data_IF_304578997196
#
_entry.id   IF_304578997196
#
_cell.length_a   1.000
_cell.length_b   1.000
_cell.length_c   1.000
_cell.angle_alpha   90.00
_cell.angle_beta   90.00
_cell.angle_gamma   90.00
#
_symmetry.space_group_name_H-M   'P 1'
#
loop_
_entity.id
_entity.type
_entity.pdbx_description
1 polymer ?
#
# COMPACT_ATOMS: atom_id res chain seq x y z
N UNK A 1 -8.66 22.88 -31.76
CA UNK A 1 -8.63 23.62 -30.58
C UNK A 1 -6.47 23.42 -30.01
N UNK A 2 -5.98 24.48 -30.22
CA UNK A 2 -4.56 24.98 -29.58
C UNK A 2 -4.99 24.44 -27.99
N UNK A 3 -4.05 23.93 -27.70
CA UNK A 3 -3.81 23.79 -26.43
C UNK A 3 -2.88 24.75 -25.43
N UNK A 4 -3.46 26.04 -24.91
CA UNK A 4 -2.32 26.77 -24.70
C UNK A 4 -2.19 27.13 -23.18
N UNK A 5 -1.17 25.86 -22.77
CA UNK A 5 -0.50 25.45 -21.86
C UNK A 5 1.13 24.97 -22.56
N UNK A 6 2.01 26.04 -21.65
CA UNK A 6 3.23 25.67 -22.12
C UNK A 6 4.13 24.46 -22.15
N UNK A 7 3.88 23.59 -20.64
CA UNK A 7 4.04 22.15 -20.38
C UNK A 7 3.19 21.29 -21.27
N UNK A 8 2.22 21.52 -22.22
CA UNK A 8 1.67 20.98 -22.72
C UNK A 8 2.46 20.01 -24.24
N UNK A 9 3.18 20.39 -24.73
CA UNK A 9 4.64 19.62 -25.38
C UNK A 9 5.28 19.16 -24.80
N UNK A 10 5.92 19.48 -23.82
CA UNK A 10 6.96 18.67 -22.55
C UNK A 10 6.19 17.25 -22.18
N UNK A 11 4.59 17.31 -21.92
CA UNK A 11 3.41 16.37 -22.24
C UNK A 11 3.72 15.14 -23.51
N UNK A 12 3.59 15.86 -24.20
CA UNK A 12 3.70 15.04 -25.60
C UNK A 12 4.64 14.38 -26.18
N UNK A 13 6.07 14.89 -25.44
CA UNK A 13 7.31 14.46 -25.38
C UNK A 13 7.52 13.12 -24.50
N UNK A 14 6.65 13.26 -23.55
CA UNK A 14 6.94 12.13 -22.24
C UNK A 14 6.05 10.74 -22.62
N UNK A 15 4.57 11.17 -23.38
CA UNK A 15 3.91 10.17 -23.96
C UNK A 15 4.69 8.60 -24.58
N UNK A 16 5.55 9.02 -25.09
CA UNK A 16 6.39 7.28 -26.06
C UNK A 16 6.29 6.85 -24.82
N UNK A 17 7.38 7.21 -24.01
CA UNK A 17 7.85 6.40 -22.52
C UNK A 17 7.25 5.58 -21.96
N UNK A 18 5.78 6.58 -22.11
CA UNK A 18 4.31 5.83 -20.66
C UNK A 18 4.31 4.95 -21.21
N UNK A 19 4.10 5.26 -22.33
CA UNK A 19 3.26 4.07 -23.60
C UNK A 19 4.42 2.65 -23.95
N UNK A 20 5.47 2.96 -23.80
CA UNK A 20 6.48 1.57 -23.17
C UNK A 20 6.36 1.31 -22.03
N UNK A 21 6.27 1.98 -20.71
CA UNK A 21 6.58 1.46 -19.34
C UNK A 21 4.77 1.06 -19.04
N UNK A 22 3.68 0.99 -19.89
CA UNK A 22 2.80 0.70 -19.60
C UNK A 22 2.71 -0.85 -20.92
N UNK A 23 3.06 -0.94 -21.88
CA UNK A 23 3.43 -1.82 -22.56
C UNK A 23 4.26 -3.29 -21.60
N UNK A 24 5.27 -2.86 -20.60
CA UNK A 24 6.06 -3.33 -20.42
C UNK A 24 5.03 -4.04 -18.90
N UNK A 25 3.88 -3.00 -18.44
CA UNK A 25 3.22 -3.52 -17.03
C UNK A 25 2.23 -4.36 -17.28
N UNK A 26 1.75 -4.29 -18.75
CA UNK A 26 0.87 -5.43 -19.23
C UNK A 26 1.31 -6.40 -19.39
N UNK A 27 2.70 -7.00 -19.41
CA UNK A 27 3.03 -7.97 -19.26
C UNK A 27 3.16 -8.96 -17.89
N UNK A 28 2.60 -8.07 -17.09
CA UNK A 28 1.94 -8.72 -15.60
C UNK A 28 1.02 -7.94 -15.00
N UNK A 29 0.02 -7.99 -16.23
CA UNK A 29 -1.21 -8.03 -15.75
C UNK A 29 -1.49 -6.32 -14.80
N UNK A 30 -0.75 -5.59 -15.16
CA UNK A 30 -0.95 -4.50 -14.82
C UNK A 30 -1.45 -3.17 -16.21
N UNK A 31 -2.75 -3.19 -15.84
CA UNK A 31 -3.71 -2.99 -16.89
C UNK A 31 -3.24 -1.01 -16.98
N UNK A 32 -3.43 -0.57 -15.99
CA UNK A 32 -2.97 1.38 -15.97
C UNK A 32 -1.84 0.85 -14.41
N UNK A 33 -1.26 1.97 -14.84
CA UNK A 33 0.31 1.98 -14.33
C UNK A 33 -0.06 3.28 -13.64
N UNK A 34 -1.26 4.16 -13.59
CA UNK A 34 -1.06 5.32 -12.70
C UNK A 34 -2.80 5.28 -12.15
N UNK A 35 -3.21 3.91 -11.76
CA UNK A 35 -4.11 3.16 -11.45
C UNK A 35 -3.62 2.75 -10.25
N UNK A 36 -3.98 2.67 -8.77
CA UNK A 36 -4.01 1.32 -8.15
C UNK A 36 -2.43 1.57 -7.45
N UNK A 37 -1.46 2.33 -7.78
CA UNK A 37 -0.11 2.08 -7.77
C UNK A 37 0.17 1.34 -8.47
N UNK A 38 -0.08 1.06 -9.62
CA UNK A 38 0.68 -0.03 -11.02
C UNK A 38 1.81 0.15 -10.96
N UNK A 39 2.43 1.27 -11.38
CA UNK A 39 3.72 1.57 -11.77
C UNK A 39 4.54 1.22 -10.41
N UNK A 40 4.26 1.45 -8.93
CA UNK A 40 4.86 0.76 -7.92
C UNK A 40 4.97 -0.82 -7.82
N UNK A 41 3.77 -1.47 -8.21
CA UNK A 41 3.71 -2.89 -7.72
C UNK A 41 4.21 -3.66 -9.48
N UNK A 42 4.65 -2.66 -10.42
CA UNK A 42 5.31 -3.00 -11.42
C UNK A 42 6.90 -3.27 -11.24
N UNK A 43 7.25 -2.15 -10.32
CA UNK A 43 8.27 -2.41 -9.91
C UNK A 43 8.66 -3.67 -8.62
N UNK A 44 7.75 -3.87 -7.87
CA UNK A 44 7.94 -5.14 -6.70
C UNK A 44 7.50 -6.47 -7.67
N UNK A 45 6.71 -6.83 -8.55
CA UNK A 45 6.28 -7.69 -9.49
C UNK A 45 7.55 -8.29 -9.83
N UNK A 46 8.59 -7.22 -10.74
CA UNK A 46 9.76 -7.29 -11.40
C UNK A 46 11.19 -7.72 -10.51
N UNK A 47 11.32 -7.34 -8.95
CA UNK A 47 12.10 -7.73 -8.00
C UNK A 47 11.69 -8.70 -7.19
N UNK A 48 10.40 -9.01 -7.22
CA UNK A 48 10.66 -10.23 -6.33
C UNK A 48 9.83 -11.78 -7.38
N UNK A 49 10.03 -11.28 -8.55
CA UNK A 49 9.41 -12.68 -9.48
C UNK A 49 8.19 -12.90 -9.42
N UNK A 50 7.56 -11.94 -9.24
CA UNK A 50 5.59 -11.83 -9.03
C UNK A 50 5.27 -11.52 -10.16
N UNK A 51 3.60 -12.04 -10.20
CA UNK A 51 2.65 -11.33 -11.10
C UNK A 51 1.36 -11.08 -10.22
N UNK A 52 0.37 -10.32 -10.63
CA UNK A 52 -0.61 -10.06 -10.37
C UNK A 52 -1.54 -11.25 -10.89
N UNK A 53 -2.52 -12.06 -10.27
CA UNK A 53 -3.75 -12.39 -11.07
C UNK A 53 -4.63 -11.89 -12.39
N UNK A 54 -4.72 -10.06 -11.82
CA UNK A 54 -5.70 -9.56 -11.98
C UNK A 54 -7.02 -9.68 -12.04
N UNK A 55 -7.36 -10.31 -10.77
CA UNK A 55 -8.37 -10.13 -10.09
C UNK A 55 -8.51 -9.31 -9.25
N UNK A 56 -9.83 -8.90 -8.88
CA UNK A 56 -10.07 -7.56 -7.78
C UNK A 56 -10.32 -8.72 -6.42
N UNK A 57 -10.76 -10.06 -6.45
CA UNK A 57 -10.64 -10.94 -5.33
C UNK A 57 -9.64 -11.95 -5.55
N UNK A 58 -9.20 -11.93 -4.01
CA UNK A 58 -7.88 -12.52 -3.75
C UNK A 58 -6.80 -11.97 -3.27
N UNK A 59 -5.58 -12.40 -3.21
CA UNK A 59 -4.19 -11.89 -2.57
C UNK A 59 -3.37 -11.21 -3.50
N UNK A 60 -2.98 -9.93 -3.51
CA UNK A 60 -2.19 -8.98 -4.53
C UNK A 60 -1.39 -9.73 -5.67
N UNK A 61 -0.54 -10.87 -5.44
CA UNK A 61 0.53 -11.66 -6.57
C UNK A 61 0.46 -12.90 -6.14
N UNK A 62 0.94 -13.64 -7.20
CA UNK A 62 1.17 -14.92 -7.34
C UNK A 62 2.70 -15.24 -7.57
N UNK A 63 3.80 -16.18 -7.07
CA UNK A 63 4.71 -16.63 -8.25
C UNK A 63 4.09 -17.63 -8.65
N UNK A 64 5.30 -18.01 -9.17
CA UNK A 64 5.56 -19.21 -10.74
C UNK A 64 4.88 -20.76 -9.69
N UNK A 65 5.12 -21.04 -8.82
CA UNK A 65 4.34 -22.12 -7.87
C UNK A 65 3.13 -21.87 -7.35
N UNK A 66 2.29 -20.59 -7.53
CA UNK A 66 1.26 -20.59 -7.33
C UNK A 66 1.00 -20.31 -5.95
N UNK A 67 1.69 -19.20 -5.28
CA UNK A 67 1.74 -19.30 -3.80
C UNK A 67 1.25 -17.79 -3.92
N UNK A 68 0.40 -17.47 -3.31
CA UNK A 68 -0.43 -16.05 -2.90
C UNK A 68 0.48 -14.95 -1.73
N UNK A 69 0.53 -13.99 -2.25
CA UNK A 69 1.35 -12.57 -1.37
C UNK A 69 0.26 -11.61 -1.00
N UNK A 70 0.31 -10.91 0.30
CA UNK A 70 0.05 -9.90 0.29
C UNK A 70 0.89 -8.50 0.36
N UNK A 71 0.59 -7.64 -1.04
CA UNK A 71 1.44 -6.40 -1.47
C UNK A 71 0.99 -5.10 -0.55
N UNK A 72 1.82 -4.16 0.14
CA UNK A 72 1.62 -2.81 0.79
C UNK A 72 2.13 -1.63 0.82
N UNK A 73 2.03 -0.83 -0.39
CA UNK A 73 2.95 0.43 -0.52
C UNK A 73 2.81 1.48 0.90
N UNK A 74 3.27 1.82 0.92
CA UNK A 74 3.88 3.51 1.39
C UNK A 74 4.45 4.52 0.58
N UNK A 75 4.06 6.00 0.38
CA UNK A 75 4.91 6.19 0.22
C UNK A 75 4.95 7.75 1.33
N UNK A 76 6.43 7.81 1.94
CA UNK A 76 7.02 8.27 2.97
C UNK A 76 7.34 9.40 3.14
N UNK A 77 6.41 10.44 2.22
CA UNK A 77 6.03 11.73 2.11
C UNK A 77 4.85 12.56 2.64
N UNK A 78 4.10 11.36 2.58
CA UNK A 78 2.89 11.36 2.87
C UNK A 78 2.71 11.10 4.24
N UNK A 79 3.18 9.65 4.80
CA UNK A 79 2.70 9.26 5.92
C UNK A 79 3.96 7.96 6.16
N UNK A 80 4.04 7.05 7.27
CA UNK A 80 4.71 6.18 7.50
C UNK A 80 4.05 4.99 7.97
N UNK A 81 2.65 4.83 7.85
CA UNK A 81 1.90 3.28 7.89
C UNK A 81 1.11 3.09 6.64
N UNK A 82 1.36 1.68 6.82
CA UNK A 82 0.70 1.22 5.61
C UNK A 82 -0.80 1.63 5.58
N UNK A 83 -1.63 1.32 5.14
CA UNK A 83 -2.76 0.62 4.69
C UNK A 83 -3.33 -0.49 4.55
N UNK A 84 -4.50 -1.37 5.11
CA UNK A 84 -4.95 -2.51 4.92
C UNK A 84 -6.11 -2.48 3.97
N UNK A 85 -7.19 -3.19 4.68
CA UNK A 85 -8.44 -3.75 3.72
C UNK A 85 -9.46 -2.68 4.13
N UNK A 86 -10.10 -2.12 3.27
CA UNK A 86 -11.42 -1.27 3.62
C UNK A 86 -11.95 -2.06 4.59
N UNK A 87 -12.43 -3.15 4.44
CA UNK A 87 -13.75 -3.90 5.25
C UNK A 87 -12.58 -5.28 5.83
N UNK A 88 -12.00 -4.89 7.03
CA UNK A 88 -11.67 -5.88 7.85
C UNK A 88 -12.05 -6.19 8.68
N UNK A 89 -12.77 -7.82 8.52
CA UNK A 89 -12.80 -8.32 9.59
C UNK A 89 -12.30 -9.92 9.86
N UNK A 90 -13.25 -10.92 10.33
CA UNK A 90 -12.80 -12.09 10.52
C UNK A 90 -12.24 -13.12 9.74
N UNK A 91 -12.73 -13.34 8.47
CA UNK A 91 -12.74 -13.87 7.12
C UNK A 91 -11.74 -13.55 5.82
N UNK A 92 -11.48 -11.52 6.24
CA UNK A 92 -10.44 -11.29 5.65
C UNK A 92 -8.85 -11.79 6.32
N UNK A 93 -9.03 -11.31 7.93
CA UNK A 93 -8.18 -11.76 8.61
C UNK A 93 -7.59 -13.34 8.54
N UNK A 94 -8.43 -14.34 8.27
CA UNK A 94 -8.22 -15.68 8.36
C UNK A 94 -7.69 -16.00 7.19
N UNK A 95 -7.72 -15.16 5.78
CA UNK A 95 -7.14 -15.38 4.63
C UNK A 95 -5.79 -14.82 4.78
N UNK A 96 -5.39 -13.68 5.26
CA UNK A 96 -4.60 -12.83 5.95
C UNK A 96 -3.42 -13.82 6.37
N UNK A 97 -4.37 -14.44 7.07
CA UNK A 97 -3.26 -15.87 8.08
C UNK A 97 -2.47 -16.67 7.52
N UNK A 98 -2.85 -16.85 5.43
CA UNK A 98 -2.57 -17.90 5.01
C UNK A 98 -1.40 -17.61 4.34
N UNK A 99 -0.70 -15.79 4.13
CA UNK A 99 0.22 -15.77 2.83
C UNK A 99 0.73 -14.62 3.84
N UNK A 100 2.32 -14.95 3.22
CA UNK A 100 3.17 -13.34 3.99
C UNK A 100 2.65 -12.28 3.26
N UNK A 101 3.25 -11.33 3.42
CA UNK A 101 3.41 -9.97 2.84
C UNK A 101 4.78 -9.59 3.00
N UNK A 102 4.75 -8.38 1.72
CA UNK A 102 5.84 -7.60 1.48
C UNK A 102 5.09 -5.82 1.58
N UNK A 103 5.83 -5.80 2.41
CA UNK A 103 5.99 -4.44 2.43
C UNK A 103 7.13 -3.35 2.12
N UNK A 104 6.54 -2.32 1.27
CA UNK A 104 6.73 -1.80 0.47
C UNK A 104 7.33 -0.15 0.73
N UNK A 105 8.06 0.27 1.22
CA UNK A 105 8.33 1.86 1.24
C UNK A 105 8.78 2.53 0.54
N UNK A 106 7.94 3.50 -0.20
CA UNK A 106 8.58 4.78 -1.02
C UNK A 106 8.71 5.79 -0.83
N UNK A 107 9.61 6.77 -1.60
CA UNK A 107 9.75 8.31 -1.52
C UNK A 107 9.07 8.76 -3.15
N UNK A 108 8.18 9.22 -3.03
CA UNK A 108 7.79 9.57 -4.21
C UNK A 108 7.17 8.08 -5.15
N UNK A 109 7.91 8.07 -6.34
CA UNK A 109 8.17 6.50 -6.96
C UNK A 109 9.30 5.96 -6.58
N UNK A 110 10.02 5.90 -6.09
CA UNK A 110 11.44 5.80 -5.78
C UNK A 110 11.16 4.22 -4.57
N UNK A 111 11.83 3.28 -5.07
CA UNK A 111 11.58 2.21 -4.14
C UNK A 111 12.60 2.37 -3.23
N UNK A 112 12.35 2.23 -1.85
CA UNK A 112 13.52 2.22 -1.24
C UNK A 112 14.16 1.04 0.01
N UNK A 113 12.43 -0.14 0.15
CA UNK A 113 13.31 -1.03 0.86
C UNK A 113 12.20 -2.38 0.20
N UNK A 114 12.33 -3.68 0.55
CA UNK A 114 11.23 -4.22 0.43
C UNK A 114 11.09 -5.32 1.75
N UNK A 115 10.32 -5.26 2.90
CA UNK A 115 10.19 -6.18 4.03
C UNK A 115 9.42 -7.11 3.43
N UNK A 116 9.88 -8.54 3.85
CA UNK A 116 9.02 -9.44 3.90
C UNK A 116 8.58 -9.62 5.55
N UNK A 117 6.75 -10.06 5.89
CA UNK A 117 6.36 -10.90 7.05
C UNK A 117 5.87 -11.69 7.26
N UNK A 118 5.94 -12.54 7.53
CA UNK A 118 5.46 -14.26 7.35
C UNK A 118 3.84 -13.83 8.67
N UNK A 119 2.79 -14.49 8.47
CA UNK A 119 1.44 -14.37 9.15
C UNK A 119 1.71 -14.53 10.73
N UNK A 120 2.49 -14.60 11.19
CA UNK A 120 3.29 -15.26 12.63
C UNK A 120 3.25 -13.48 13.39
N UNK A 121 4.11 -13.20 12.40
CA UNK A 121 4.41 -11.62 12.80
C UNK A 121 3.33 -10.69 12.94
N UNK A 122 3.01 -11.12 12.34
CA UNK A 122 1.08 -9.89 11.82
C UNK A 122 0.25 -10.66 12.67
N UNK A 123 0.77 -11.53 13.68
CA UNK A 123 -0.37 -11.94 14.78
C UNK A 123 -1.04 -11.46 15.33
N UNK A 124 -0.15 -10.14 16.32
CA UNK A 124 -0.82 -9.31 17.17
C UNK A 124 -1.55 -8.01 16.55
N UNK A 125 -1.59 -7.96 15.22
CA UNK A 125 -2.78 -7.06 14.25
C UNK A 125 -3.86 -7.88 14.11
N UNK A 126 -4.04 -8.97 13.93
CA UNK A 126 -4.82 -10.17 13.52
C UNK A 126 -5.54 -10.08 14.98
N UNK A 127 -5.05 -10.83 15.94
CA UNK A 127 -6.19 -10.39 17.12
C UNK A 127 -6.18 -9.17 17.74
N UNK A 128 -6.21 -7.94 17.25
CA UNK A 128 -6.23 -6.47 17.87
C UNK A 128 -7.96 -6.54 17.15
N UNK A 129 -7.47 -6.74 15.65
CA UNK A 129 -8.50 -6.24 14.75
C UNK A 129 -9.80 -7.47 14.97
N UNK A 130 -9.63 -8.31 15.22
CA UNK A 130 -10.06 -9.83 15.84
C UNK A 130 -11.04 -9.28 16.58
N UNK A 131 -10.75 -8.51 18.12
CA UNK A 131 -11.59 -8.14 19.14
C UNK A 131 -11.82 -6.82 18.74
N UNK A 132 -11.60 -5.74 18.09
CA UNK A 132 -12.14 -4.20 17.46
C UNK A 132 -13.70 -5.09 17.10
N UNK A 133 -13.47 -5.80 16.27
CA UNK A 133 -14.81 -6.26 15.45
C UNK A 133 -15.91 -6.82 16.45
N UNK A 134 -15.35 -7.56 17.30
CA UNK A 134 -15.93 -8.55 18.06
C UNK A 134 -16.77 -7.28 19.23
N UNK A 135 -15.89 -6.42 19.77
CA UNK A 135 -16.13 -5.12 20.48
C UNK A 135 -17.30 -3.78 20.00
N UNK A 136 -16.89 -4.08 18.31
CA UNK A 136 -17.58 -3.17 17.61
C UNK A 136 -18.97 -3.92 16.88
N UNK A 137 -19.48 -5.03 17.47
CA UNK A 137 -20.43 -5.56 17.40
C UNK A 137 -20.62 -6.27 15.76
N UNK A 138 -19.71 -6.50 15.06
CA UNK A 138 -19.03 -7.30 14.01
C UNK A 138 -19.09 -6.03 13.04
N UNK A 139 -18.88 -4.62 13.34
CA UNK A 139 -18.41 -3.89 12.03
C UNK A 139 -17.37 -3.87 11.66
N UNK A 140 -17.13 -3.81 10.69
CA UNK A 140 -16.32 -3.93 9.50
C UNK A 140 -14.66 -3.33 9.81
N UNK A 141 -14.11 -3.32 10.09
CA UNK A 141 -12.86 -2.23 10.33
C UNK A 141 -11.75 -1.73 9.20
N UNK A 142 -12.08 -0.10 8.79
CA UNK A 142 -12.00 0.13 7.89
C UNK A 142 -10.45 0.70 7.94
N UNK A 143 -10.05 0.52 6.57
CA UNK A 143 -8.21 0.59 6.59
C UNK A 143 -7.35 1.12 8.03
N UNK A 144 -7.60 -0.54 8.86
CA UNK A 144 -6.90 -0.73 9.90
C UNK A 144 -4.80 -0.45 9.29
N UNK A 145 -4.01 0.26 10.63
CA UNK A 145 -2.78 0.71 9.95
C UNK A 145 -1.82 -0.30 11.00
N UNK A 146 -0.76 -0.55 9.91
CA UNK A 146 0.72 -1.34 10.36
C UNK A 146 1.74 -0.18 10.26
N UNK A 147 2.66 0.47 11.09
CA UNK A 147 3.20 0.98 11.14
C UNK A 147 4.60 0.88 10.57
N UNK A 148 5.40 1.49 10.03
CA UNK A 148 6.69 1.52 9.45
C UNK A 148 7.42 1.05 10.11
N UNK A 149 7.58 1.42 11.33
CA UNK A 149 8.65 0.83 12.71
C UNK A 149 8.25 -0.62 12.83
N UNK A 150 7.23 -0.84 12.86
CA UNK A 150 6.91 -2.49 13.39
C UNK A 150 7.04 -3.09 12.24
N UNK A 151 7.05 -3.12 11.23
CA UNK A 151 7.85 -3.31 9.97
C UNK A 151 8.97 -4.02 9.74
N UNK A 152 9.94 -2.55 9.77
CA UNK A 152 11.60 -2.41 10.19
C UNK A 152 11.89 -3.16 11.34
N UNK A 153 11.48 -3.57 12.49
CA UNK A 153 11.49 -4.29 13.81
C UNK A 153 11.27 -5.88 13.47
N UNK A 154 10.10 -6.66 12.88
CA UNK A 154 9.89 -7.53 13.10
C UNK A 154 10.11 -8.14 11.64
N UNK A 155 9.74 -7.65 10.37
CA UNK A 155 9.67 -8.22 8.81
C UNK A 155 11.28 -8.03 8.83
N UNK A 156 11.54 -9.16 7.85
CA UNK A 156 12.91 -9.23 7.24
C UNK A 156 13.03 -8.19 6.11
N UNK A 157 13.86 -8.12 5.95
CA UNK A 157 14.47 -6.82 4.76
C UNK A 157 15.40 -8.00 3.83
N UNK A 158 14.19 -7.99 2.78
CA UNK A 158 14.54 -8.77 1.58
C UNK A 158 15.31 -8.11 0.55
N UNK A 159 15.21 -6.80 0.31
CA UNK A 159 15.44 -6.02 -0.79
C UNK A 159 15.95 -4.66 -0.41
N UNK A 160 16.92 -3.93 -0.94
CA UNK A 160 17.53 -2.45 -0.93
C UNK A 160 18.25 -1.92 -2.43
N UNK A 161 17.99 -0.95 -2.53
CA UNK A 161 18.41 0.00 -3.60
C UNK A 161 20.10 -0.56 -3.23
N UNK A 162 20.68 -0.69 -4.90
CA UNK A 162 21.93 -1.22 -5.04
C UNK A 162 22.89 -0.04 -4.35
N UNK A 163 24.26 -0.53 -3.77
CA UNK A 163 24.65 0.52 -2.78
C UNK A 163 24.17 0.82 -1.39
N UNK A 164 23.09 0.25 -0.89
CA UNK A 164 22.69 0.96 -0.02
C UNK A 164 22.88 -0.29 0.70
N UNK A 165 23.06 -0.76 2.46
CA UNK A 165 23.39 -1.69 3.17
C UNK A 165 22.17 -1.23 4.34
N UNK A 166 21.89 -0.97 4.14
CA UNK A 166 20.23 -0.60 5.44
C UNK A 166 19.17 0.71 4.87
N UNK A 167 18.24 -0.21 5.36
CA UNK A 167 16.90 1.37 4.46
C UNK A 167 17.13 2.46 6.56
N UNK A 168 17.06 3.28 6.08
CA UNK A 168 16.74 4.52 7.22
C UNK A 168 15.29 4.88 6.72
N UNK A 169 14.69 5.36 7.05
CA UNK A 169 13.06 5.79 7.14
C UNK A 169 13.46 7.68 7.17
N UNK A 170 13.15 8.09 6.47
CA UNK A 170 13.19 9.54 6.17
C UNK A 170 12.34 10.10 7.21
N UNK A 171 12.64 11.39 8.60
CA UNK A 171 11.58 12.23 8.67
C UNK A 171 10.50 13.14 7.70
N UNK A 172 9.48 12.58 8.28
CA UNK A 172 8.02 13.23 7.38
C UNK A 172 8.14 14.68 7.98
N UNK A 173 8.93 15.69 7.21
CA UNK A 173 9.22 17.33 7.10
C UNK A 173 7.04 17.37 7.02
N UNK A 174 6.61 17.80 8.16
CA UNK A 174 4.81 18.12 7.83
C UNK A 174 4.90 19.21 6.81
N UNK A 175 4.67 19.42 5.85
CA UNK A 175 4.30 20.63 5.27
C UNK A 175 3.51 21.84 6.46
N UNK A 176 4.30 22.62 6.64
CA UNK A 176 3.46 23.83 7.53
C UNK A 176 2.38 24.57 7.48
N UNK A 177 2.13 24.24 6.11
CA UNK A 177 0.88 25.21 4.79
C UNK A 177 -0.26 23.95 4.72
N UNK A 178 -0.53 22.89 5.16
CA UNK A 178 -0.84 21.57 4.96
C UNK A 178 -2.02 22.43 5.63
N UNK A 179 -3.49 21.93 5.13
CA UNK A 179 -4.28 22.19 5.64
C UNK A 179 -4.91 21.48 6.96
N UNK A 180 -5.13 21.80 8.12
CA UNK A 180 -5.39 20.60 9.33
C UNK A 180 -6.70 20.37 9.18
N UNK A 181 -6.95 18.86 8.55
CA UNK A 181 -8.46 18.96 8.70
C UNK A 181 -9.23 18.75 10.08
N UNK A 182 -9.97 19.63 10.31
CA UNK A 182 -10.51 19.72 11.36
C UNK A 182 -11.67 18.48 11.47
N UNK A 183 -11.12 17.94 12.64
CA UNK A 183 -12.54 16.36 12.76
C UNK A 183 -13.74 17.29 13.34
N UNK A 184 -14.97 17.17 12.31
CA UNK A 184 -15.81 17.48 12.83
C UNK A 184 -16.16 16.76 13.56
N UNK A 185 -16.10 17.13 15.47
CA UNK A 185 -17.07 16.15 16.06
C UNK A 185 -18.53 16.16 15.71
N UNK A 186 -18.70 15.26 15.92
CA UNK A 186 -20.19 14.70 15.54
C UNK A 186 -20.83 15.25 17.16
N UNK A 187 -21.31 16.02 16.85
CA UNK A 187 -22.25 16.65 18.00
C UNK A 187 -23.02 15.62 18.79
N UNK A 188 -22.50 15.36 19.98
CA UNK A 188 -23.79 14.41 20.58
C UNK A 188 -25.63 14.91 20.54
N UNK A 189 -25.99 14.15 19.96
CA UNK A 189 -27.57 14.07 20.09
C UNK A 189 -27.81 14.24 21.67
N UNK A 190 -27.78 15.59 22.26
CA UNK A 190 -28.70 15.23 23.87
C UNK A 190 -29.93 14.67 23.44
N UNK A 191 -30.14 13.44 23.48
CA UNK A 191 -31.52 13.05 23.62
C UNK A 191 -32.29 13.39 25.42
N UNK A 192 -32.52 14.81 25.01
CA UNK A 192 -33.57 15.44 26.06
C UNK A 192 -34.23 16.16 25.48
N UNK A 193 -35.78 15.86 25.29
CA UNK A 193 -37.12 16.28 25.08
C UNK A 193 -37.93 15.79 24.13
N UNK A 194 -38.91 14.74 24.95
CA UNK A 194 -39.80 14.30 24.30
C UNK A 194 -40.42 13.30 25.99
#
# INVERSE_FOLDING_TARGET
MTVDNPDYQKLLELFPYIRQYQSLATKYNIRDIFQDNGGKYLQLMMILGLKTDGSREGNDAVDVDGNEYEIKTVNLELQNQFTTHHHMNPIIIAKYRQVDWFFAPFLGIELMAIYRMKPDAMEPFYKKWEAKWHADSGKDINNPKIPLSYVMAYGELIWLPEGETKFVAPKIIKDPNRPVKQRKRKAAISLIDL
#
